data_IF_790356901330
#
_entry.id   IF_790356901330
#
_cell.length_a   1.000
_cell.length_b   1.000
_cell.length_c   1.000
_cell.angle_alpha   90.00
_cell.angle_beta   90.00
_cell.angle_gamma   90.00
#
_symmetry.space_group_name_H-M   'P 1'
#
loop_
_entity.id
_entity.type
_entity.pdbx_description
1 polymer ?
#
# COMPACT_ATOMS: atom_id res chain seq x y z
N UNK A 1 10.58 16.18 -16.83
CA UNK A 1 10.32 14.86 -16.56
C UNK A 1 11.17 13.65 -16.86
N UNK A 2 11.79 13.91 -15.37
CA UNK A 2 13.37 12.27 -15.40
C UNK A 2 12.88 11.35 -15.91
N UNK A 3 13.39 11.08 -16.67
CA UNK A 3 13.19 9.82 -17.22
C UNK A 3 14.13 8.51 -16.45
N UNK A 4 13.13 8.39 -15.47
CA UNK A 4 13.41 6.81 -14.60
C UNK A 4 13.04 5.39 -15.45
N UNK A 5 13.76 4.51 -14.95
CA UNK A 5 13.43 3.58 -15.31
C UNK A 5 14.70 2.41 -15.57
N UNK A 6 14.78 0.83 -15.20
CA UNK A 6 15.92 0.23 -15.45
C UNK A 6 16.02 -0.12 -16.64
N UNK A 7 15.20 0.33 -17.85
CA UNK A 7 15.35 0.41 -19.26
C UNK A 7 16.19 1.36 -19.94
N UNK A 8 16.82 2.40 -19.11
CA UNK A 8 18.14 3.20 -19.80
C UNK A 8 19.15 2.76 -18.90
N UNK A 9 19.91 3.13 -20.25
CA UNK A 9 21.72 2.69 -19.88
C UNK A 9 21.63 3.14 -18.51
N UNK A 10 22.88 3.08 -17.73
CA UNK A 10 23.50 3.06 -16.52
C UNK A 10 23.73 4.39 -16.63
N UNK A 11 24.31 5.24 -17.43
CA UNK A 11 24.58 6.83 -17.56
C UNK A 11 23.71 7.46 -17.63
N UNK A 12 22.75 7.87 -17.91
CA UNK A 12 21.23 8.64 -18.15
C UNK A 12 20.52 8.28 -17.01
N UNK A 13 20.67 7.05 -16.15
CA UNK A 13 19.57 6.99 -15.17
C UNK A 13 20.11 6.71 -13.76
N UNK A 14 20.95 7.42 -13.47
CA UNK A 14 22.17 7.36 -12.39
C UNK A 14 21.87 7.49 -10.80
N UNK A 15 20.68 8.13 -11.14
CA UNK A 15 19.61 8.45 -9.60
C UNK A 15 18.90 7.10 -9.65
N UNK A 16 18.45 6.65 -10.54
CA UNK A 16 17.71 5.47 -10.09
C UNK A 16 18.81 4.61 -9.88
N UNK A 17 19.74 3.75 -10.14
CA UNK A 17 20.25 2.94 -9.90
C UNK A 17 21.16 3.11 -8.61
N UNK A 18 21.39 4.77 -8.29
CA UNK A 18 22.07 4.92 -6.70
C UNK A 18 20.77 4.33 -5.97
N UNK A 19 19.48 4.49 -6.23
CA UNK A 19 18.47 3.95 -4.99
C UNK A 19 18.30 2.73 -5.13
N UNK A 20 18.72 2.40 -5.91
CA UNK A 20 18.86 0.79 -5.97
C UNK A 20 19.37 0.21 -4.83
N UNK A 21 20.86 0.27 -5.68
CA UNK A 21 22.23 0.28 -4.59
C UNK A 21 22.15 0.86 -3.27
N UNK A 22 21.65 1.78 -2.95
CA UNK A 22 21.66 2.30 -1.53
C UNK A 22 20.55 1.46 -0.83
N UNK A 23 19.18 1.45 -1.37
CA UNK A 23 18.16 0.32 -0.97
C UNK A 23 19.13 -1.03 -0.44
N UNK A 24 19.92 -1.43 -1.56
CA UNK A 24 20.50 -3.52 -1.20
C UNK A 24 20.88 -3.05 -0.46
N UNK A 25 22.28 -1.96 0.13
CA UNK A 25 23.06 -1.86 0.90
C UNK A 25 22.41 -1.68 2.37
N UNK A 26 21.73 -0.89 2.45
CA UNK A 26 20.30 -0.67 3.81
C UNK A 26 20.03 -2.34 4.06
N UNK A 27 19.46 -2.82 3.25
CA UNK A 27 19.08 -4.25 3.76
C UNK A 27 19.36 -5.26 3.63
N UNK A 28 21.01 -4.95 3.46
CA UNK A 28 22.21 -5.89 4.18
C UNK A 28 22.49 -5.61 5.39
N UNK A 29 22.30 -4.30 5.66
CA UNK A 29 22.84 -3.74 6.95
C UNK A 29 21.86 -3.99 7.77
N UNK A 30 20.75 -4.07 7.85
CA UNK A 30 18.85 -4.26 8.46
C UNK A 30 19.91 -5.66 9.45
N UNK A 31 20.20 -6.48 8.04
CA UNK A 31 20.78 -8.33 8.73
C UNK A 31 21.71 -8.21 9.55
N UNK A 32 22.44 -7.57 9.56
CA UNK A 32 24.04 -7.28 10.51
C UNK A 32 23.28 -6.59 11.55
N UNK A 33 22.48 -5.51 11.48
CA UNK A 33 21.46 -5.08 13.17
C UNK A 33 20.76 -6.40 13.46
N UNK A 34 20.36 -7.39 13.48
CA UNK A 34 19.53 -8.12 13.91
C UNK A 34 18.10 -8.16 13.88
N UNK A 35 18.09 -6.76 13.06
CA UNK A 35 16.61 -6.31 12.68
C UNK A 35 16.22 -7.56 11.32
N UNK A 36 15.40 -8.53 11.42
CA UNK A 36 14.98 -9.96 10.33
C UNK A 36 14.47 -8.86 9.60
N UNK A 37 14.82 -8.67 7.95
CA UNK A 37 14.07 -7.51 6.85
C UNK A 37 12.67 -8.51 6.69
N UNK A 38 12.23 -10.03 6.98
CA UNK A 38 11.07 -10.71 7.05
C UNK A 38 10.08 -9.94 7.89
N UNK A 39 11.01 -9.95 9.33
CA UNK A 39 10.00 -9.18 10.54
C UNK A 39 9.66 -7.79 9.98
N UNK A 40 10.60 -6.63 9.38
CA UNK A 40 10.21 -5.86 8.94
C UNK A 40 9.86 -5.57 7.81
N UNK A 41 9.17 -6.43 6.98
CA UNK A 41 8.35 -6.71 5.73
C UNK A 41 6.78 -7.00 6.85
N UNK A 42 6.89 -7.92 7.65
CA UNK A 42 5.36 -8.21 8.08
C UNK A 42 4.99 -7.38 8.71
N UNK A 43 5.64 -6.67 9.54
CA UNK A 43 5.31 -5.26 10.59
C UNK A 43 4.89 -4.03 8.94
N UNK A 44 5.22 -3.85 8.18
CA UNK A 44 5.17 -3.26 6.72
C UNK A 44 3.50 -2.99 6.19
N UNK A 45 3.41 -5.10 6.01
CA UNK A 45 2.17 -5.26 5.55
C UNK A 45 0.98 -5.32 6.64
N UNK A 46 1.10 -5.36 7.53
CA UNK A 46 0.03 -5.20 9.11
C UNK A 46 -0.56 -4.24 9.19
N UNK A 47 0.96 -2.74 8.87
CA UNK A 47 0.07 -1.67 9.18
C UNK A 47 -0.64 -1.36 7.76
N UNK A 48 -0.13 -1.66 6.64
CA UNK A 48 -0.69 -0.97 5.41
C UNK A 48 -2.17 -2.06 5.24
N UNK A 49 -2.05 -2.94 5.46
CA UNK A 49 -3.42 -4.03 5.96
C UNK A 49 -4.89 -2.67 6.83
N UNK A 50 -3.97 -2.24 8.08
CA UNK A 50 -4.84 -1.28 8.46
C UNK A 50 -4.96 -0.48 8.31
N UNK A 51 -4.04 0.38 7.23
CA UNK A 51 -4.18 2.00 6.84
C UNK A 51 -5.21 1.62 5.16
N UNK A 52 -4.90 1.04 4.36
CA UNK A 52 -5.35 0.29 3.11
C UNK A 52 -6.76 0.79 3.43
N UNK A 53 -7.66 0.05 4.18
CA UNK A 53 -8.97 0.09 3.98
C UNK A 53 -9.70 1.47 4.52
N UNK A 54 -8.79 2.41 5.06
CA UNK A 54 -8.92 3.64 6.07
C UNK A 54 -8.72 4.55 4.69
N UNK A 55 -8.23 4.35 3.67
CA UNK A 55 -7.50 5.07 2.51
C UNK A 55 -8.62 4.74 1.41
N UNK A 56 -8.88 3.33 1.54
CA UNK A 56 -10.28 2.79 0.29
C UNK A 56 -11.16 3.59 0.61
N UNK A 57 -12.09 3.99 1.96
CA UNK A 57 -13.01 4.64 2.16
C UNK A 57 -12.94 6.01 1.92
N UNK A 58 -11.46 6.65 2.22
CA UNK A 58 -11.48 7.92 1.55
C UNK A 58 -11.75 8.22 0.54
N UNK A 59 -11.24 7.52 -0.39
CA UNK A 59 -10.57 7.88 -1.60
C UNK A 59 -11.69 7.37 -2.56
N UNK A 60 -13.11 6.41 -2.03
CA UNK A 60 -14.39 6.14 -2.25
C UNK A 60 -15.67 7.39 -1.93
N UNK A 61 -14.93 7.59 -0.87
CA UNK A 61 -15.92 8.67 -0.92
C UNK A 61 -15.78 10.31 -1.07
N UNK A 62 -14.09 10.35 -1.69
CA UNK A 62 -13.79 11.60 -2.53
C UNK A 62 -14.22 11.49 -3.89
N UNK A 63 -14.10 10.10 -4.48
CA UNK A 63 -14.69 9.52 -5.57
C UNK A 63 -15.80 9.71 -5.94
N UNK A 64 -16.61 9.84 -4.77
CA UNK A 64 -18.15 9.62 -4.70
C UNK A 64 -18.79 11.30 -4.60
N UNK A 65 -18.21 12.24 -4.45
CA UNK A 65 -18.16 13.55 -4.03
C UNK A 65 -18.07 14.35 -5.71
N UNK A 66 -19.67 14.50 -6.49
CA UNK A 66 -19.95 15.23 -7.22
C UNK A 66 -19.19 16.59 -7.57
N UNK A 67 -18.94 17.06 -6.76
CA UNK A 67 -18.51 18.41 -6.21
C UNK A 67 -16.96 18.74 -6.24
N UNK A 68 -16.55 17.07 -6.29
CA UNK A 68 -14.71 17.00 -6.44
C UNK A 68 -14.43 16.58 -7.69
N UNK A 69 -15.38 15.10 -8.02
CA UNK A 69 -15.05 14.66 -9.52
C UNK A 69 -15.73 15.18 -10.56
N UNK A 70 -16.47 16.11 -10.53
CA UNK A 70 -17.43 16.62 -11.70
C UNK A 70 -18.45 15.52 -12.57
N UNK A 71 -17.37 15.21 -13.76
CA UNK A 71 -18.71 14.12 -14.57
C UNK A 71 -18.24 12.69 -14.33
N UNK A 72 -16.60 12.56 -14.13
CA UNK A 72 -15.77 11.49 -13.55
C UNK A 72 -16.06 11.14 -12.39
N UNK A 73 -17.40 10.64 -11.74
CA UNK A 73 -18.35 10.32 -10.33
C UNK A 73 -18.31 9.21 -10.78
N UNK A 74 -17.53 8.13 -9.21
CA UNK A 74 -17.70 7.16 -9.32
C UNK A 74 -19.12 6.28 -9.66
N UNK A 75 -19.18 5.49 -10.92
CA UNK A 75 -20.07 4.85 -11.49
C UNK A 75 -21.05 3.83 -10.47
N UNK A 76 -22.25 3.88 -9.87
CA UNK A 76 -23.34 3.04 -8.99
C UNK A 76 -22.38 1.66 -9.08
N UNK A 77 -21.79 1.26 -9.85
CA UNK A 77 -21.13 -0.40 -10.00
C UNK A 77 -19.72 -0.27 -9.31
N UNK A 78 -18.51 0.90 -8.79
CA UNK A 78 -17.90 1.23 -8.82
C UNK A 78 -18.15 1.67 -6.62
N UNK A 79 -19.22 2.46 -6.56
CA UNK A 79 -19.53 2.26 -5.13
C UNK A 79 -19.73 1.19 -4.88
N UNK A 80 -20.56 0.51 -5.31
CA UNK A 80 -20.90 -0.81 -4.54
C UNK A 80 -19.79 -1.45 -4.39
N UNK A 81 -19.23 -2.11 -5.36
CA UNK A 81 -17.29 -2.77 -5.10
C UNK A 81 -16.73 -2.02 -4.19
N UNK A 82 -16.63 -0.88 -3.96
CA UNK A 82 -16.00 -0.42 -2.86
C UNK A 82 -16.40 -0.80 -1.80
N UNK A 83 -18.00 -0.90 -1.22
CA UNK A 83 -18.20 -0.68 -0.25
C UNK A 83 -18.33 -2.40 0.21
N UNK A 84 -18.50 -3.36 -0.84
CA UNK A 84 -18.48 -4.95 -0.91
C UNK A 84 -16.65 -5.16 -0.58
N UNK A 85 -15.95 -4.94 -1.02
CA UNK A 85 -14.41 -4.42 -0.15
C UNK A 85 -13.95 -4.15 1.15
N UNK A 86 -14.85 -2.98 1.27
CA UNK A 86 -14.58 -2.53 2.86
C UNK A 86 -15.20 -3.23 3.74
N UNK A 87 -16.64 -3.49 3.46
CA UNK A 87 -17.54 -4.37 4.35
C UNK A 87 -16.72 -5.86 4.76
N UNK A 88 -15.77 -6.43 3.30
CA UNK A 88 -15.14 -7.72 3.56
C UNK A 88 -14.03 -7.70 4.20
N UNK A 89 -13.47 -6.52 4.13
CA UNK A 89 -11.97 -6.48 4.87
C UNK A 89 -12.21 -6.18 6.40
N UNK A 90 -13.49 -5.25 7.05
CA UNK A 90 -13.78 -4.80 8.21
C UNK A 90 -14.33 -6.39 8.88
N UNK A 91 -14.62 -7.16 8.57
CA UNK A 91 -15.62 -8.56 8.39
C UNK A 91 -14.16 -9.64 9.03
N UNK A 92 -13.41 -9.34 8.21
CA UNK A 92 -11.88 -10.24 7.93
C UNK A 92 -10.95 -9.74 9.56
N UNK A 93 -11.52 -8.35 9.87
CA UNK A 93 -10.37 -7.89 10.63
C UNK A 93 -10.89 -8.10 11.99
N UNK A 94 -12.38 -8.23 12.27
CA UNK A 94 -13.33 -8.34 13.58
C UNK A 94 -12.51 -9.96 13.49
N UNK A 95 -13.15 -10.56 12.80
CA UNK A 95 -12.96 -12.22 12.84
C UNK A 95 -11.63 -12.24 13.89
N UNK A 96 -10.68 -11.40 12.78
CA UNK A 96 -9.29 -12.42 13.35
C UNK A 96 -8.82 -11.41 14.89
N UNK A 97 -9.94 -10.74 15.19
CA UNK A 97 -9.46 -9.85 16.57
C UNK A 97 -10.34 -11.15 17.78
N UNK A 98 -11.52 -11.76 17.06
CA UNK A 98 -12.29 -12.15 17.91
C UNK A 98 -11.17 -13.84 18.15
N UNK A 99 -10.43 -14.59 16.75
CA UNK A 99 -9.61 -15.42 16.62
C UNK A 99 -8.84 -15.42 18.06
N UNK A 100 -8.25 -14.37 18.23
CA UNK A 100 -7.35 -13.96 19.12
C UNK A 100 -7.25 -14.06 20.18
N UNK A 101 -8.63 -13.53 20.63
CA UNK A 101 -9.33 -13.35 22.01
C UNK A 101 -9.93 -14.73 22.41
N UNK A 102 -10.32 -15.49 21.54
CA UNK A 102 -10.88 -17.44 22.30
C UNK A 102 -9.43 -17.99 21.98
N UNK A 103 -8.82 -18.61 22.30
CA UNK A 103 -8.10 -19.30 22.24
C UNK A 103 -8.93 -20.99 21.85
#
# INVERSE_FOLDING_TARGET
MWKGGLHYKVKQASAFYGIIVIAMILGLVLNFVGLDPIRALIYSAIANGLIAPIILFLIVIIGSNKKVMKEYVNSKTSMISGYAISSLMAVASILTIIYLLNP
#
